data_IF_048866235654
#
_entry.id   IF_048866235654
#
_cell.length_a   1.000
_cell.length_b   1.000
_cell.length_c   1.000
_cell.angle_alpha   90.00
_cell.angle_beta   90.00
_cell.angle_gamma   90.00
#
_symmetry.space_group_name_H-M   'P 1'
#
loop_
_entity.id
_entity.type
_entity.pdbx_description
1 polymer ?
#
# COMPACT_ATOMS: atom_id res chain seq x y z
N UNK A 1 25.89 -24.28 8.10
CA UNK A 1 24.22 -24.33 8.13
C UNK A 1 24.22 -22.40 8.40
N UNK A 2 23.52 -21.92 7.69
CA UNK A 2 23.14 -20.41 7.70
C UNK A 2 22.33 -20.36 9.13
N UNK A 3 23.00 -18.94 9.69
CA UNK A 3 23.06 -18.76 11.15
C UNK A 3 21.86 -17.79 10.96
N UNK A 4 20.15 -18.32 11.19
CA UNK A 4 18.75 -17.90 10.42
C UNK A 4 18.42 -16.19 11.71
N UNK A 5 19.78 -16.13 12.69
CA UNK A 5 18.82 -15.36 13.54
C UNK A 5 19.34 -14.06 12.69
N UNK A 6 18.35 -12.99 12.30
CA UNK A 6 18.71 -11.80 11.64
C UNK A 6 18.65 -10.91 12.81
N UNK A 7 19.88 -10.03 12.35
CA UNK A 7 20.59 -8.89 13.11
C UNK A 7 19.38 -7.35 13.03
N UNK A 8 18.93 -7.08 14.18
CA UNK A 8 18.43 -5.75 14.32
C UNK A 8 19.51 -4.60 13.42
N UNK A 9 18.62 -4.12 12.51
CA UNK A 9 19.36 -3.00 11.91
C UNK A 9 18.06 -1.70 12.08
N UNK A 10 18.57 -0.73 12.11
CA UNK A 10 18.02 0.59 11.63
C UNK A 10 18.09 1.18 10.44
N UNK A 11 16.77 0.75 9.44
CA UNK A 11 16.65 0.87 8.64
C UNK A 11 16.41 2.84 7.99
N UNK A 12 17.03 3.35 7.39
CA UNK A 12 17.21 4.35 7.03
C UNK A 12 16.54 5.33 5.52
N UNK A 13 16.20 4.17 5.20
CA UNK A 13 15.85 4.51 3.51
C UNK A 13 14.26 4.19 2.98
N UNK A 14 13.97 4.40 2.02
CA UNK A 14 12.57 4.96 0.86
C UNK A 14 12.35 3.37 1.59
N UNK A 15 12.92 2.24 1.40
CA UNK A 15 12.49 0.73 1.49
C UNK A 15 13.42 -0.13 0.88
N UNK A 16 13.46 -1.32 1.85
CA UNK A 16 12.61 -1.47 2.82
C UNK A 16 12.82 -0.66 4.13
N UNK A 17 11.58 -1.03 5.04
CA UNK A 17 11.91 0.44 6.49
C UNK A 17 11.28 -0.70 7.53
N UNK A 18 11.89 -0.19 8.82
CA UNK A 18 11.17 -1.17 10.25
C UNK A 18 9.84 -0.59 10.33
N UNK A 19 9.11 -1.93 10.42
CA UNK A 19 7.83 -2.11 10.79
C UNK A 19 7.79 -1.15 12.45
N UNK A 20 6.71 -0.90 12.78
CA UNK A 20 6.17 -0.42 14.33
C UNK A 20 5.54 -1.98 14.75
N UNK A 21 6.17 -2.73 16.38
CA UNK A 21 5.66 -4.20 16.55
C UNK A 21 4.63 -4.13 16.57
N UNK A 22 3.12 -3.37 16.57
CA UNK A 22 2.50 -3.82 16.39
C UNK A 22 1.38 -4.20 15.19
N UNK A 23 2.49 -3.61 14.03
CA UNK A 23 2.19 -4.18 12.81
C UNK A 23 2.17 -5.39 12.55
N UNK A 24 3.69 -5.66 12.77
CA UNK A 24 4.37 -6.90 13.04
C UNK A 24 3.61 -8.20 13.69
N UNK A 25 2.82 -7.62 14.62
CA UNK A 25 2.37 -8.74 15.64
C UNK A 25 0.82 -8.75 14.82
N UNK A 26 0.52 -8.03 14.41
CA UNK A 26 -0.94 -8.01 13.32
C UNK A 26 -0.49 -9.00 12.05
N UNK A 27 0.45 -8.85 11.41
CA UNK A 27 1.28 -9.57 10.12
C UNK A 27 1.12 -11.27 10.67
N UNK A 28 1.13 -11.23 11.92
CA UNK A 28 1.64 -12.98 12.63
C UNK A 28 0.03 -13.17 13.18
N UNK A 29 -1.04 -13.22 12.60
CA UNK A 29 -2.43 -13.69 13.02
C UNK A 29 -2.97 -14.49 12.18
N UNK A 30 -3.52 -15.31 13.08
CA UNK A 30 -4.25 -16.26 11.84
C UNK A 30 -4.83 -15.64 10.53
N UNK A 31 -4.73 -16.30 9.47
CA UNK A 31 -5.61 -16.14 8.36
C UNK A 31 -7.11 -16.36 8.24
N UNK A 32 -8.40 -15.27 7.73
CA UNK A 32 -8.96 -15.64 7.73
C UNK A 32 -9.96 -15.34 6.01
N UNK A 33 -10.51 -16.13 6.26
CA UNK A 33 -11.35 -15.75 4.54
C UNK A 33 -11.25 -14.35 4.03
N UNK A 34 -11.33 -14.44 2.48
CA UNK A 34 -11.85 -13.06 2.22
C UNK A 34 -13.51 -12.76 2.05
N UNK A 35 -14.37 -13.62 2.61
CA UNK A 35 -15.97 -13.22 3.21
C UNK A 35 -16.06 -13.50 4.25
N UNK A 36 -14.78 -13.75 5.08
CA UNK A 36 -15.27 -13.74 6.77
C UNK A 36 -15.89 -12.55 7.13
N UNK A 37 -16.83 -12.21 8.24
CA UNK A 37 -17.81 -11.05 8.35
C UNK A 37 -16.53 -10.24 9.12
N UNK A 38 -15.60 -10.51 9.76
CA UNK A 38 -14.45 -10.24 10.29
C UNK A 38 -13.66 -9.71 9.55
N UNK A 39 -13.20 -10.02 8.79
CA UNK A 39 -12.47 -9.46 7.64
C UNK A 39 -13.21 -8.37 6.93
N UNK A 40 -13.98 -8.81 6.72
CA UNK A 40 -15.38 -7.45 5.76
C UNK A 40 -15.19 -6.18 6.61
N UNK A 41 -15.46 -6.33 8.56
CA UNK A 41 -15.46 -5.11 8.89
C UNK A 41 -14.06 -4.27 9.22
N UNK A 42 -12.90 -5.31 9.02
CA UNK A 42 -11.53 -5.02 9.24
C UNK A 42 -11.49 -4.15 7.85
N UNK A 43 -11.79 -4.53 6.22
CA UNK A 43 -11.66 -3.47 5.66
C UNK A 43 -12.99 -2.36 5.39
N UNK A 44 -13.93 -2.47 6.03
CA UNK A 44 -14.58 -1.13 6.01
C UNK A 44 -14.09 -0.40 7.38
N UNK A 45 -13.17 -0.87 8.02
CA UNK A 45 -12.53 0.34 9.43
C UNK A 45 -11.03 0.85 8.10
N UNK A 46 -10.89 -0.07 7.52
CA UNK A 46 -9.52 0.68 6.67
C UNK A 46 -9.61 1.83 5.79
N UNK A 47 -10.64 1.50 5.32
CA UNK A 47 -11.03 2.31 4.24
C UNK A 47 -11.81 4.24 5.15
N UNK A 48 -12.54 3.64 5.78
CA UNK A 48 -12.57 4.89 6.97
C UNK A 48 -11.68 6.02 7.53
N UNK A 49 -10.43 5.09 8.08
CA UNK A 49 -9.38 5.72 8.27
C UNK A 49 -8.51 6.23 7.45
N UNK A 50 -8.52 5.36 5.89
CA UNK A 50 -7.82 6.19 5.02
C UNK A 50 -8.87 7.30 4.16
N UNK A 51 -9.96 7.69 4.45
CA UNK A 51 -10.24 9.05 4.51
C UNK A 51 -10.02 9.59 5.33
N UNK A 52 -9.82 9.53 6.37
CA UNK A 52 -9.48 10.25 7.33
C UNK A 52 -8.16 11.08 7.29
N UNK A 53 -6.94 9.67 6.57
CA UNK A 53 -5.48 10.37 5.58
C UNK A 53 -5.11 11.15 4.97
N UNK A 54 -6.43 10.69 3.66
CA UNK A 54 -6.41 11.24 2.54
C UNK A 54 -7.34 12.51 2.57
N UNK A 55 -7.98 12.75 4.07
CA UNK A 55 -9.02 14.22 3.76
C UNK A 55 -9.80 14.07 2.40
N UNK A 56 -10.37 13.28 2.34
CA UNK A 56 -11.50 12.86 1.43
C UNK A 56 -12.73 12.45 2.12
N UNK A 57 -13.82 12.37 1.05
CA UNK A 57 -15.61 12.14 1.91
C UNK A 57 -15.54 10.99 0.40
N UNK A 58 -15.14 10.60 -0.66
CA UNK A 58 -15.04 9.59 -1.27
C UNK A 58 -15.21 7.98 -0.57
N UNK A 59 -16.61 7.70 -0.78
CA UNK A 59 -16.94 6.38 -0.73
C UNK A 59 -16.21 5.39 -1.09
N UNK A 60 -15.76 5.06 -1.85
CA UNK A 60 -14.77 4.56 -3.32
C UNK A 60 -13.29 4.97 -3.19
N UNK A 61 -12.65 4.80 -1.20
CA UNK A 61 -11.08 4.84 -0.86
C UNK A 61 -11.00 3.48 -0.63
N UNK A 62 -10.08 2.97 -0.99
CA UNK A 62 -9.17 1.56 -0.70
C UNK A 62 -7.72 1.01 -1.24
N UNK A 63 -7.20 0.56 -0.48
CA UNK A 63 -5.95 0.02 -0.38
C UNK A 63 -5.47 -1.03 -1.70
N UNK A 64 -4.63 -0.81 -2.25
CA UNK A 64 -4.50 -1.62 -3.50
C UNK A 64 -3.55 -2.44 -3.13
N UNK A 65 -4.00 -3.98 -3.41
CA UNK A 65 -3.03 -5.42 -3.02
C UNK A 65 -2.00 -5.11 -3.68
N UNK A 66 -0.80 -4.80 -3.99
CA UNK A 66 -0.25 -4.87 -4.93
C UNK A 66 0.99 -4.51 -4.67
N UNK A 67 2.45 -4.36 -5.41
CA UNK A 67 3.48 -3.63 -5.70
C UNK A 67 3.36 -1.76 -5.95
N UNK A 68 4.46 -1.06 -5.29
CA UNK A 68 3.94 0.36 -5.54
C UNK A 68 3.53 0.76 -7.12
N UNK A 69 4.62 -0.25 -7.75
CA UNK A 69 4.56 0.33 -9.63
C UNK A 69 2.87 -0.17 -10.04
N UNK A 70 2.44 -1.27 -9.37
CA UNK A 70 1.23 -1.86 -9.84
C UNK A 70 0.14 -0.63 -9.15
N UNK A 71 0.27 -0.23 -7.89
CA UNK A 71 -0.39 0.94 -7.18
C UNK A 71 -0.51 2.16 -8.29
N UNK A 72 0.65 2.48 -9.02
CA UNK A 72 0.82 3.85 -9.76
C UNK A 72 0.12 3.26 -11.21
N UNK A 73 0.31 2.18 -11.65
CA UNK A 73 -0.61 1.76 -12.64
C UNK A 73 -1.92 1.90 -12.94
N UNK A 74 -2.63 1.30 -11.13
CA UNK A 74 -4.14 1.49 -11.00
C UNK A 74 -4.40 3.00 -11.02
N UNK A 75 -3.64 3.87 -10.51
CA UNK A 75 -3.74 5.54 -10.42
C UNK A 75 -4.17 5.74 -11.62
N UNK A 76 -3.35 5.57 -12.73
CA UNK A 76 -3.16 6.04 -14.31
C UNK A 76 -4.29 5.25 -15.11
N UNK A 77 -4.34 4.24 -14.82
CA UNK A 77 -5.72 3.13 -15.93
C UNK A 77 -7.11 3.84 -15.48
N UNK A 78 -7.09 4.11 -14.12
CA UNK A 78 -8.65 4.55 -13.35
C UNK A 78 -9.23 6.21 -13.80
N UNK A 79 -7.45 7.04 -13.85
CA UNK A 79 -7.95 8.40 -13.77
C UNK A 79 -7.62 9.14 -15.62
N UNK A 80 -7.35 8.35 -16.10
CA UNK A 80 -6.84 8.72 -17.93
C UNK A 80 -7.68 7.49 -18.69
N UNK A 81 -8.07 8.53 -19.28
CA UNK A 81 -8.84 8.06 -20.90
C UNK A 81 -7.48 8.44 -22.44
N UNK A 82 -7.68 7.40 -22.86
CA UNK A 82 -6.26 7.66 -24.49
C UNK A 82 -6.62 9.09 -25.07
N UNK A 83 -5.66 9.56 -25.05
CA UNK A 83 -5.43 10.76 -25.56
C UNK A 83 -5.88 11.80 -24.64
N UNK A 84 -5.96 11.87 -22.95
CA UNK A 84 -5.68 12.62 -22.20
C UNK A 84 -4.01 13.25 -22.27
N UNK A 85 -3.97 14.82 -22.05
CA UNK A 85 -2.54 15.10 -21.70
C UNK A 85 -2.32 14.89 -20.27
N UNK A 86 -1.03 14.75 -20.09
CA UNK A 86 -0.72 14.00 -19.17
C UNK A 86 0.98 15.01 -18.75
N UNK A 87 1.18 15.71 -17.76
CA UNK A 87 2.40 15.85 -17.00
C UNK A 87 2.98 15.22 -16.24
N UNK A 88 4.55 14.62 -16.64
CA UNK A 88 4.92 13.58 -15.88
C UNK A 88 6.37 14.09 -15.19
N UNK A 89 6.94 14.46 -13.58
CA UNK A 89 7.67 15.03 -13.20
C UNK A 89 8.40 13.96 -13.09
N UNK A 90 9.62 14.02 -13.81
CA UNK A 90 10.73 13.22 -13.73
C UNK A 90 11.78 13.37 -13.31
N UNK A 91 12.11 12.55 -11.74
CA UNK A 91 13.32 13.41 -10.96
C UNK A 91 14.34 12.12 -10.82
N UNK A 92 14.31 11.12 -11.29
CA UNK A 92 14.63 9.51 -11.08
C UNK A 92 13.83 8.58 -11.71
N UNK A 93 13.96 7.21 -11.54
CA UNK A 93 13.92 5.96 -12.15
C UNK A 93 12.68 5.95 -11.95
N UNK A 94 11.69 6.10 -11.25
CA UNK A 94 10.39 6.09 -11.20
C UNK A 94 9.43 6.77 -11.73
N UNK A 95 10.15 8.27 -12.01
CA UNK A 95 9.39 8.90 -13.05
C UNK A 95 9.78 8.54 -14.53
N UNK A 96 10.65 7.49 -14.97
CA UNK A 96 10.91 7.42 -15.72
C UNK A 96 10.08 5.74 -16.51
N UNK A 97 9.43 5.60 -15.33
CA UNK A 97 8.46 3.95 -15.61
C UNK A 97 6.63 4.36 -15.52
N UNK A 98 6.76 5.83 -15.57
CA UNK A 98 5.50 6.47 -16.03
C UNK A 98 4.89 6.92 -17.12
#
# INVERSE_FOLDING_TARGET
MVDTALPRRLLLGPGPSNLHPRVLAAMAQPLVGHLDPHFLAVVEEVQTRLRGVFGTRNPFTLPISATGSAGMEACLANLLEPGDPVVVGVAGVFGEQI
#
